data_IF_670562490411
#
_entry.id   IF_670562490411
#
_cell.length_a   1.000
_cell.length_b   1.000
_cell.length_c   1.000
_cell.angle_alpha   90.00
_cell.angle_beta   90.00
_cell.angle_gamma   90.00
#
_symmetry.space_group_name_H-M   'P 1'
#
loop_
_entity.id
_entity.type
_entity.pdbx_description
1 polymer ?
#
# COMPACT_ATOMS: atom_id res chain seq x y z
N UNK A 1 -3.81 -21.43 4.34
CA UNK A 1 -3.53 -20.66 3.68
C UNK A 1 -3.05 -19.86 3.47
N UNK A 2 -4.19 -18.46 3.63
CA UNK A 2 -4.16 -17.15 3.82
C UNK A 2 -3.18 -16.77 4.91
N UNK A 3 -3.19 -17.38 5.84
CA UNK A 3 -1.73 -16.60 6.57
C UNK A 3 -0.52 -16.66 6.55
N UNK A 4 -0.15 -17.80 5.51
CA UNK A 4 1.03 -18.20 4.97
C UNK A 4 1.18 -16.83 3.40
N UNK A 5 0.49 -16.56 3.19
CA UNK A 5 0.70 -15.65 2.05
C UNK A 5 0.83 -14.38 2.61
N UNK A 6 0.47 -14.32 3.88
CA UNK A 6 0.45 -12.84 4.78
C UNK A 6 1.47 -12.96 4.87
N UNK A 7 2.34 -13.86 5.66
CA UNK A 7 3.46 -14.04 6.06
C UNK A 7 4.75 -14.04 4.68
N UNK A 8 4.36 -14.43 3.59
CA UNK A 8 4.99 -13.88 2.35
C UNK A 8 5.13 -12.61 1.73
N UNK A 9 4.53 -12.04 2.34
CA UNK A 9 3.62 -10.35 1.84
C UNK A 9 4.88 -9.54 3.16
N UNK A 10 4.31 -10.12 4.51
CA UNK A 10 5.69 -9.48 5.63
C UNK A 10 6.67 -9.29 5.69
N UNK A 11 7.20 -10.35 4.39
CA UNK A 11 8.76 -10.84 4.31
C UNK A 11 9.35 -10.09 3.74
N UNK A 12 8.92 -9.75 2.52
CA UNK A 12 9.17 -8.75 1.62
C UNK A 12 8.95 -7.89 1.88
N UNK A 13 8.00 -7.07 2.69
CA UNK A 13 7.91 -5.79 2.78
C UNK A 13 8.77 -5.48 4.72
N UNK A 14 9.50 -6.37 5.38
CA UNK A 14 10.63 -6.45 6.34
C UNK A 14 11.82 -6.40 5.36
N UNK A 15 12.07 -7.00 4.34
CA UNK A 15 13.51 -7.10 3.60
C UNK A 15 13.23 -5.45 2.57
N UNK A 16 12.54 -4.66 2.41
CA UNK A 16 11.93 -3.92 1.54
C UNK A 16 12.60 -2.36 2.45
N UNK A 17 11.99 -2.76 3.71
CA UNK A 17 12.14 -1.75 5.31
C UNK A 17 13.95 -1.59 5.09
N UNK A 18 14.05 -3.21 5.43
CA UNK A 18 16.00 -3.26 5.66
C UNK A 18 16.58 -2.48 4.65
N UNK A 19 16.39 -2.52 3.50
CA UNK A 19 16.91 -1.82 2.36
C UNK A 19 17.03 -0.25 2.34
N UNK A 20 15.47 0.23 2.95
CA UNK A 20 15.22 1.61 3.04
C UNK A 20 16.17 2.33 4.52
N UNK A 21 16.85 1.25 5.28
CA UNK A 21 17.70 1.81 5.97
C UNK A 21 17.41 1.60 7.25
N UNK A 22 16.29 1.19 7.73
CA UNK A 22 15.52 1.18 8.64
C UNK A 22 16.28 -0.46 9.58
N UNK A 23 16.15 -0.34 11.10
CA UNK A 23 16.77 -1.32 11.79
C UNK A 23 15.73 -2.45 11.97
N UNK A 24 16.03 -3.97 12.35
CA UNK A 24 15.31 -4.69 13.34
C UNK A 24 14.31 -4.37 14.14
N UNK A 25 14.60 -3.81 14.98
CA UNK A 25 14.03 -2.81 15.55
C UNK A 25 12.86 -1.83 15.27
N UNK A 26 13.02 -1.17 14.39
CA UNK A 26 11.99 -0.37 13.90
C UNK A 26 11.11 -1.11 12.72
N UNK A 27 11.81 -2.37 12.44
CA UNK A 27 10.60 -2.80 10.85
C UNK A 27 10.13 -3.93 12.09
N UNK A 28 10.21 -4.55 13.12
CA UNK A 28 9.54 -4.79 14.50
C UNK A 28 8.46 -4.47 14.54
N UNK A 29 8.54 -3.13 14.93
CA UNK A 29 8.10 -2.05 15.31
C UNK A 29 6.68 -1.66 14.34
N UNK A 30 7.14 -1.24 13.30
CA UNK A 30 5.97 -1.22 11.84
C UNK A 30 5.37 -2.23 11.74
N UNK A 31 5.63 -3.36 11.51
CA UNK A 31 5.26 -4.20 11.33
C UNK A 31 4.32 -4.76 12.19
N UNK A 32 4.14 -4.69 13.21
CA UNK A 32 4.03 -5.01 14.74
C UNK A 32 4.07 -6.88 15.16
N UNK A 33 5.21 -7.38 14.98
CA UNK A 33 5.98 -8.15 15.49
C UNK A 33 6.81 -8.39 16.19
N UNK A 34 7.17 -9.54 16.59
CA UNK A 34 8.20 -10.04 17.76
C UNK A 34 9.65 -9.80 16.43
N UNK A 35 10.83 -8.83 17.06
CA UNK A 35 11.82 -9.04 16.48
C UNK A 35 12.33 -10.27 16.09
N UNK A 36 12.50 -10.85 17.14
CA UNK A 36 13.07 -12.54 16.56
C UNK A 36 12.12 -13.06 15.30
N UNK A 37 10.92 -12.83 14.74
CA UNK A 37 10.32 -12.94 13.62
C UNK A 37 11.02 -12.59 12.68
N UNK A 38 11.10 -10.71 12.87
CA UNK A 38 11.75 -10.55 11.60
C UNK A 38 13.43 -10.77 11.52
N UNK A 39 14.03 -11.47 12.68
CA UNK A 39 15.22 -12.26 12.68
C UNK A 39 15.19 -13.21 12.21
N UNK A 40 13.97 -13.87 12.31
CA UNK A 40 13.75 -15.13 11.25
C UNK A 40 13.46 -14.77 9.61
N UNK A 41 12.83 -14.03 9.18
CA UNK A 41 12.72 -13.58 8.30
C UNK A 41 13.82 -13.67 7.15
N UNK A 42 15.00 -12.99 7.56
CA UNK A 42 15.96 -12.34 7.16
C UNK A 42 17.28 -13.21 7.00
N UNK A 43 16.85 -14.32 8.12
CA UNK A 43 17.65 -15.49 8.04
C UNK A 43 17.64 -16.87 7.07
N UNK A 44 16.12 -16.74 6.77
CA UNK A 44 15.54 -17.67 5.85
C UNK A 44 14.84 -18.51 6.49
N UNK A 45 14.67 -19.00 7.99
CA UNK A 45 13.69 -19.20 8.86
C UNK A 45 12.30 -19.53 8.89
N UNK A 46 11.58 -20.28 9.26
CA UNK A 46 10.04 -20.55 9.22
C UNK A 46 8.85 -19.52 7.85
N UNK A 47 10.30 -19.83 7.16
CA UNK A 47 9.20 -19.56 5.35
C UNK A 47 9.16 -20.78 4.41
N UNK A 48 8.22 -20.48 3.74
CA UNK A 48 7.61 -21.52 2.62
C UNK A 48 8.35 -20.34 1.13
N UNK A 49 9.04 -21.22 0.89
CA UNK A 49 9.50 -20.40 -0.78
C UNK A 49 8.62 -20.18 -1.68
N UNK A 50 7.04 -21.24 -1.86
CA UNK A 50 6.31 -21.04 -2.72
C UNK A 50 5.05 -19.62 -1.82
N UNK A 51 4.99 -19.64 -0.70
CA UNK A 51 4.35 -18.21 -0.26
C UNK A 51 5.34 -16.67 -0.71
N UNK A 52 6.12 -17.21 -0.54
CA UNK A 52 7.26 -15.78 -0.93
C UNK A 52 7.00 -16.10 -2.23
N UNK A 53 7.03 -16.75 -3.42
CA UNK A 53 6.94 -16.64 -4.50
C UNK A 53 5.66 -16.08 -5.04
N UNK A 54 4.26 -16.41 -4.23
CA UNK A 54 3.22 -16.52 -4.61
C UNK A 54 2.96 -14.26 -4.14
N UNK A 55 3.32 -14.19 -2.95
CA UNK A 55 3.57 -12.81 -2.45
C UNK A 55 4.19 -11.98 -3.36
N UNK A 56 5.43 -11.99 -3.94
CA UNK A 56 5.81 -11.74 -5.04
C UNK A 56 4.94 -11.46 -6.17
N UNK A 57 4.40 -12.58 -6.82
CA UNK A 57 3.50 -12.32 -7.83
C UNK A 57 2.37 -11.55 -7.51
N UNK A 58 1.79 -11.37 -6.14
CA UNK A 58 0.72 -10.18 -5.60
C UNK A 58 1.43 -9.05 -5.58
N UNK A 59 2.40 -8.51 -5.34
CA UNK A 59 3.22 -7.64 -5.19
C UNK A 59 3.50 -6.43 -6.66
N UNK A 60 3.21 -7.38 -8.10
CA UNK A 60 3.56 -7.20 -9.40
C UNK A 60 1.84 -6.96 -9.88
N UNK A 61 0.84 -7.09 -9.15
CA UNK A 61 -0.34 -6.87 -9.87
C UNK A 61 -0.57 -5.03 -10.02
N UNK A 62 -1.80 -4.82 -10.56
CA UNK A 62 -2.07 -3.39 -11.14
C UNK A 62 -2.39 -3.41 -9.20
N UNK A 63 -2.22 -1.55 -9.23
CA UNK A 63 -2.18 -1.29 -7.82
C UNK A 63 -3.87 -1.84 -7.26
N UNK A 64 -4.87 -1.57 -7.86
CA UNK A 64 -6.15 -1.70 -7.60
C UNK A 64 -6.40 -3.25 -6.88
N UNK A 65 -5.79 -4.33 -7.80
CA UNK A 65 -5.72 -6.07 -7.08
C UNK A 65 -4.54 -6.17 -6.05
N UNK A 66 -3.40 -5.42 -6.17
CA UNK A 66 -2.61 -5.55 -5.01
C UNK A 66 -3.05 -5.35 -3.57
N UNK A 67 -3.81 -3.35 -3.65
CA UNK A 67 -4.40 -2.89 -2.49
C UNK A 67 -5.66 -4.11 -2.01
N UNK A 68 -6.38 -3.99 -2.98
CA UNK A 68 -7.91 -4.97 -2.46
C UNK A 68 -7.73 -6.61 -1.96
N UNK A 69 -6.49 -7.09 -2.35
CA UNK A 69 -6.37 -8.61 -2.52
C UNK A 69 -5.52 -8.68 -1.03
N UNK A 70 -3.97 -7.71 -0.80
CA UNK A 70 -3.94 -7.27 0.25
C UNK A 70 -4.70 -6.99 1.63
N UNK A 71 -5.69 -6.13 1.52
CA UNK A 71 -6.72 -5.88 2.22
C UNK A 71 -7.03 -7.20 2.78
N UNK A 72 -8.14 -7.63 1.81
CA UNK A 72 -8.45 -8.87 2.09
C UNK A 72 -7.69 -10.23 2.45
N UNK A 73 -6.91 -10.14 2.55
CA UNK A 73 -5.59 -10.84 3.40
C UNK A 73 -5.37 -10.41 4.63
N UNK A 74 -5.52 -9.29 5.13
CA UNK A 74 -5.24 -8.79 6.32
C UNK A 74 -6.55 -8.56 6.95
N UNK A 75 -6.75 -8.09 6.38
CA UNK A 75 -8.61 -7.40 6.84
C UNK A 75 -7.89 -6.32 8.20
N UNK A 76 -7.00 -5.40 7.85
CA UNK A 76 -6.37 -4.28 8.89
C UNK A 76 -5.83 -3.45 7.77
N UNK A 77 -6.55 -2.51 7.55
CA UNK A 77 -6.19 -1.39 6.60
C UNK A 77 -4.54 -0.17 6.92
N UNK A 78 -4.14 -0.46 8.25
CA UNK A 78 -3.02 0.52 8.60
C UNK A 78 -1.78 -0.65 8.15
N UNK A 79 -2.09 -1.86 8.38
CA UNK A 79 -0.88 -2.97 8.05
C UNK A 79 -1.00 -2.72 6.31
N UNK A 80 -2.64 -2.89 5.68
CA UNK A 80 -2.46 -2.98 4.20
C UNK A 80 -1.56 -2.32 3.65
N UNK A 81 -1.57 -0.46 4.39
CA UNK A 81 -1.27 0.45 3.46
C UNK A 81 0.56 0.68 3.93
N UNK A 82 0.99 -0.24 4.92
CA UNK A 82 2.34 0.08 5.48
C UNK A 82 2.62 -0.88 4.21
N UNK A 83 2.44 -2.51 4.48
CA UNK A 83 2.76 -3.25 3.07
C UNK A 83 2.79 -2.74 2.00
N UNK A 84 1.28 -2.34 0.81
CA UNK A 84 1.52 -1.42 -0.35
C UNK A 84 2.24 -0.43 -0.66
N UNK A 85 2.46 0.65 -0.16
CA UNK A 85 3.31 1.31 0.10
C UNK A 85 4.87 1.19 0.22
N UNK A 86 5.38 0.28 0.98
CA UNK A 86 6.51 -0.01 1.00
C UNK A 86 6.91 -0.98 -0.20
N UNK A 87 5.85 -2.00 -1.01
CA UNK A 87 6.06 -3.21 -1.59
C UNK A 87 6.14 -2.57 -3.33
N UNK A 88 4.91 -1.35 -3.48
CA UNK A 88 4.91 -0.96 -4.51
C UNK A 88 6.11 -0.20 -4.84
N UNK A 89 6.70 0.07 -6.04
CA UNK A 89 7.69 0.67 -7.03
C UNK A 89 7.41 1.71 -7.83
N UNK A 90 5.96 2.28 -7.49
CA UNK A 90 5.91 2.81 -8.81
C UNK A 90 5.63 3.98 -7.59
N UNK A 91 5.26 5.67 -8.65
CA UNK A 91 5.48 6.97 -7.64
C UNK A 91 3.88 7.02 -8.71
N UNK A 92 2.62 8.06 -7.71
CA UNK A 92 1.48 8.89 -8.62
C UNK A 92 1.87 9.94 -8.03
N UNK A 93 1.09 10.96 -9.25
CA UNK A 93 0.84 12.24 -9.26
C UNK A 93 -0.90 12.57 -9.45
N UNK A 94 -1.23 12.80 -8.38
CA UNK A 94 -2.80 13.28 -8.21
C UNK A 94 -2.87 14.63 -8.26
N UNK A 95 -4.06 15.10 -9.02
CA UNK A 95 -4.71 16.21 -8.76
C UNK A 95 -6.38 16.28 -8.66
N UNK A 96 -6.90 17.50 -8.31
CA UNK A 96 -8.41 17.54 -7.74
C UNK A 96 -8.27 19.24 -8.36
N UNK A 97 -9.39 18.70 -9.21
CA UNK A 97 -9.77 20.14 -10.16
C UNK A 97 -11.03 20.90 -9.95
N UNK A 98 -11.14 21.86 -10.19
CA UNK A 98 -12.40 23.02 -9.87
C UNK A 98 -13.71 22.85 -9.76
N UNK A 99 -13.82 21.45 -10.45
CA UNK A 99 -14.88 20.45 -10.82
C UNK A 99 -15.62 20.09 -9.25
N UNK A 100 -14.56 20.10 -8.55
CA UNK A 100 -14.66 19.02 -7.19
C UNK A 100 -15.59 20.29 -6.57
N UNK A 101 -16.67 19.24 -5.74
CA UNK A 101 -17.91 19.58 -4.79
C UNK A 101 -17.57 19.54 -3.35
N UNK A 102 -16.86 18.94 -2.79
CA UNK A 102 -16.36 18.53 -1.68
C UNK A 102 -17.42 16.97 -1.38
N UNK A 103 -17.73 16.49 -1.84
CA UNK A 103 -18.74 15.50 -1.18
C UNK A 103 -18.26 14.25 -0.27
N UNK A 104 -17.04 13.98 -0.54
CA UNK A 104 -16.11 12.92 0.28
C UNK A 104 -16.16 11.89 0.24
N UNK A 105 -17.05 11.67 -0.80
CA UNK A 105 -16.90 9.80 -1.48
C UNK A 105 -14.92 9.54 -1.83
N UNK A 106 -14.70 10.25 -2.50
CA UNK A 106 -13.29 9.96 -2.65
C UNK A 106 -12.57 9.65 -1.41
N UNK A 107 -12.77 10.37 -0.12
CA UNK A 107 -11.73 10.16 0.91
C UNK A 107 -12.30 8.90 1.58
N UNK A 108 -13.81 8.74 1.98
CA UNK A 108 -14.40 7.32 2.24
C UNK A 108 -13.79 6.13 1.89
N UNK A 109 -14.01 5.92 0.40
CA UNK A 109 -13.49 4.74 -0.54
C UNK A 109 -11.90 4.54 -0.44
N UNK A 110 -10.92 5.44 -0.02
CA UNK A 110 -9.91 5.39 0.23
C UNK A 110 -8.85 4.91 1.22
N UNK A 111 -8.85 3.66 0.98
CA UNK A 111 -8.38 2.29 1.64
C UNK A 111 -6.73 2.52 2.13
N UNK A 112 -5.53 3.63 1.23
CA UNK A 112 -4.97 3.91 1.42
C UNK A 112 -4.70 5.10 2.58
N UNK A 113 -5.95 6.11 2.85
CA UNK A 113 -6.36 7.18 3.66
C UNK A 113 -5.15 7.94 3.54
N UNK A 114 -5.18 8.14 2.05
CA UNK A 114 -4.49 9.42 1.25
C UNK A 114 -4.74 10.61 0.58
N UNK A 115 -6.33 10.74 0.98
CA UNK A 115 -7.32 11.87 0.67
C UNK A 115 -8.10 12.55 1.66
N UNK A 116 -7.82 13.75 2.20
CA UNK A 116 -8.57 14.56 3.06
C UNK A 116 -9.44 15.91 2.42
N UNK A 117 -10.35 16.12 3.36
CA UNK A 117 -11.12 17.40 2.74
C UNK A 117 -10.64 18.15 3.05
N UNK A 118 -10.74 19.20 2.66
CA UNK A 118 -10.46 20.77 3.36
C UNK A 118 -11.01 21.81 2.73
N UNK A 119 -11.68 22.82 2.99
CA UNK A 119 -12.69 23.83 2.62
C UNK A 119 -13.57 23.51 1.42
N UNK A 120 -14.04 22.31 1.71
CA UNK A 120 -14.70 21.83 0.70
C UNK A 120 -14.40 21.04 -1.01
N UNK A 121 -13.03 21.33 -0.54
CA UNK A 121 -12.29 20.47 -1.65
C UNK A 121 -11.25 19.49 -1.32
N UNK A 122 -11.43 18.16 -2.07
CA UNK A 122 -10.41 16.62 -1.58
C UNK A 122 -8.97 17.92 -2.06
N UNK A 123 -8.20 17.07 -1.11
CA UNK A 123 -6.88 17.03 -1.32
C UNK A 123 -5.86 15.62 -1.46
N UNK A 124 -5.30 15.38 -2.51
CA UNK A 124 -4.65 13.95 -2.39
C UNK A 124 -3.36 13.66 -1.80
N UNK A 125 -2.53 13.08 -0.99
CA UNK A 125 -1.67 13.26 -0.69
C UNK A 125 -0.91 12.10 -1.91
N UNK A 126 0.38 12.58 -2.99
CA UNK A 126 0.69 11.86 -3.62
C UNK A 126 1.63 10.36 -2.67
N UNK A 127 2.24 10.80 -1.69
CA UNK A 127 3.32 10.24 -1.04
C UNK A 127 2.29 9.08 -0.55
N UNK A 128 1.07 8.76 -0.29
CA UNK A 128 0.28 7.92 0.13
C UNK A 128 -0.26 7.38 -0.67
N UNK A 129 -0.53 8.21 -1.72
CA UNK A 129 -1.35 7.29 -2.59
C UNK A 129 -0.71 6.66 -3.77
N UNK A 130 -1.37 5.09 -4.06
CA UNK A 130 -1.19 3.88 -4.48
C UNK A 130 -1.32 3.95 -6.02
N UNK A 131 -1.95 4.80 -6.20
CA UNK A 131 -2.90 4.83 -8.24
C UNK A 131 -3.83 3.90 -8.29
N UNK A 132 -4.55 3.08 -7.39
CA UNK A 132 -5.73 2.02 -7.56
C UNK A 132 -6.58 2.81 -8.69
N UNK A 133 -6.84 3.93 -8.67
CA UNK A 133 -8.03 4.43 -9.36
C UNK A 133 -9.33 4.81 -8.68
N UNK A 134 -9.31 3.91 -7.58
CA UNK A 134 -11.02 3.82 -6.92
C UNK A 134 -11.54 5.14 -6.17
N UNK A 135 -11.14 6.13 -6.39
CA UNK A 135 -11.56 7.63 -5.71
C UNK A 135 -11.68 8.45 -7.28
N UNK A 136 -11.40 8.31 -8.07
CA UNK A 136 -11.55 8.30 -9.32
C UNK A 136 -13.12 7.81 -10.12
N UNK A 137 -13.25 6.62 -9.36
CA UNK A 137 -14.53 5.75 -9.79
C UNK A 137 -15.56 6.46 -9.25
N UNK A 138 -15.29 6.47 -8.02
CA UNK A 138 -16.66 7.31 -7.00
C UNK A 138 -16.91 9.10 -7.02
N UNK A 139 -16.20 9.77 -7.86
CA UNK A 139 -16.16 11.28 -8.50
C UNK A 139 -17.06 11.41 -8.83
N UNK A 140 -18.81 12.17 -8.77
CA UNK A 140 -19.28 11.97 -9.46
C UNK A 140 -19.65 13.66 -10.48
N UNK A 141 -18.23 13.99 -10.16
CA UNK A 141 -17.60 15.47 -11.42
C UNK A 141 -16.40 14.79 -12.04
N UNK A 142 -15.98 13.74 -11.86
CA UNK A 142 -14.78 12.93 -12.67
C UNK A 142 -13.51 14.22 -12.01
N UNK A 143 -13.54 14.78 -11.26
CA UNK A 143 -12.28 15.96 -10.88
C UNK A 143 -11.49 15.09 -10.31
N UNK A 144 -10.89 14.18 -10.30
CA UNK A 144 -10.21 13.23 -10.05
C UNK A 144 -9.09 12.76 -11.25
N UNK A 145 -7.90 13.20 -10.93
CA UNK A 145 -6.69 12.87 -11.76
C UNK A 145 -5.68 12.61 -11.53
N UNK A 146 -4.85 10.84 -11.85
CA UNK A 146 -4.11 10.55 -11.35
C UNK A 146 -3.07 9.96 -12.48
N UNK A 147 -1.63 10.23 -12.77
CA UNK A 147 -0.96 9.35 -13.61
C UNK A 147 0.40 8.77 -12.47
N UNK A 148 0.54 7.63 -12.80
CA UNK A 148 1.92 7.46 -12.88
C UNK A 148 3.08 8.13 -13.42
N UNK A 149 4.24 8.18 -12.25
CA UNK A 149 5.41 9.34 -12.31
C UNK A 149 6.05 8.36 -12.95
N UNK A 150 6.23 8.77 -13.92
CA UNK A 150 7.88 7.96 -15.11
C UNK A 150 9.07 8.44 -14.44
N UNK A 151 9.38 7.68 -13.70
CA UNK A 151 10.99 7.68 -13.08
C UNK A 151 11.59 6.63 -14.02
N UNK A 152 12.47 7.53 -14.44
CA UNK A 152 13.07 6.65 -15.68
C UNK A 152 13.52 5.41 -15.65
N UNK A 153 13.07 4.36 -16.58
CA UNK A 153 13.65 3.07 -17.28
C UNK A 153 13.67 3.12 -18.40
#
# INVERSE_FOLDING_TARGET
MPKHIVSGLKYLTAVELIRDGYNQKEVAKILEMDRSTVSHYLNGRNLSWNSIEVAEIITKFCPRDFLTLTFALLNDSEKTRIIVKTCSKKEFHATVEDSCIGCGLCADTCLMNAIVLDDLKAHIDSEWCCGCLMCGDVCPTNSIKISEEKNGC
#
